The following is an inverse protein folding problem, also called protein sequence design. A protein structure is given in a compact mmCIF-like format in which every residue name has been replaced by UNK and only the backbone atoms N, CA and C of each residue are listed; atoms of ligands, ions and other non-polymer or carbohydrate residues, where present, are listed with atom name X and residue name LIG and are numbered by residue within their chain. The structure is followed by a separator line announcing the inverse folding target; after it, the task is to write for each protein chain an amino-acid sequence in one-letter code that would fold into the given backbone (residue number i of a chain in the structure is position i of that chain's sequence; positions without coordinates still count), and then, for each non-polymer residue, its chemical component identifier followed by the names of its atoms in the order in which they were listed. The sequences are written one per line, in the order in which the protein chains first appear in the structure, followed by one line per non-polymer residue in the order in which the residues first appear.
data_IF_698253359992
#
_entry.id   IF_698253359992
#
_cell.length_a   1.000
_cell.length_b   1.000
_cell.length_c   1.000
_cell.angle_alpha   90.00
_cell.angle_beta   90.00
_cell.angle_gamma   90.00
#
_symmetry.space_group_name_H-M   'P 1'
#
loop_
_entity.id
_entity.type
_entity.pdbx_description
1 polymer ?
#
# COMPACT_ATOMS: atom_id res chain seq x y z
N UNK A 1 -1.84 -3.55 -16.55
CA UNK A 1 -1.08 -2.68 -16.32
C UNK A 1 -1.05 -2.68 -14.98
N UNK A 2 -0.10 -2.68 -13.85
CA UNK A 2 0.36 -3.11 -12.68
C UNK A 2 1.45 -2.43 -11.99
N UNK A 3 1.37 -1.61 -11.17
CA UNK A 3 2.67 -1.02 -10.75
C UNK A 3 3.97 -1.74 -10.11
N UNK A 4 5.01 -1.62 -10.39
CA UNK A 4 6.35 -2.22 -10.46
C UNK A 4 7.47 -1.28 -9.59
N UNK A 5 7.68 -1.08 -7.92
CA UNK A 5 7.18 -2.12 -7.58
C UNK A 5 5.94 -1.94 -7.03
N UNK A 6 5.00 -3.16 -6.79
CA UNK A 6 3.55 -3.09 -6.52
C UNK A 6 3.23 -4.39 -5.74
N UNK A 7 2.07 -4.36 -5.26
CA UNK A 7 1.23 -4.57 -4.07
C UNK A 7 0.83 -6.76 -4.65
N UNK A 8 1.79 -7.71 -3.48
CA UNK A 8 2.19 -8.54 -4.78
C UNK A 8 0.83 -9.86 -4.90
N UNK A 9 -0.08 -9.32 -3.59
CA UNK A 9 -1.66 -9.88 -4.11
C UNK A 9 -2.08 -9.73 -5.22
N UNK A 10 -2.51 -8.47 -5.42
CA UNK A 10 -2.83 -8.24 -6.58
C UNK A 10 -2.41 -8.54 -7.64
N UNK A 11 -1.16 -8.84 -7.80
CA UNK A 11 -0.48 -9.38 -9.07
C UNK A 11 -0.35 -11.00 -8.97
N UNK A 12 -0.67 -11.21 -7.73
CA UNK A 12 -0.79 -12.63 -7.99
C UNK A 12 -2.30 -13.29 -8.68
N UNK A 13 -3.22 -12.66 -8.04
CA UNK A 13 -4.43 -12.37 -8.43
C UNK A 13 -4.73 -12.10 -10.27
N UNK A 14 -4.48 -11.34 -10.44
CA UNK A 14 -4.25 -10.96 -11.97
C UNK A 14 -3.44 -11.96 -13.49
N UNK A 15 -2.57 -12.39 -12.03
CA UNK A 15 -1.34 -13.03 -13.35
C UNK A 15 -2.29 -14.68 -13.48
N UNK A 16 -3.28 -14.95 -12.56
CA UNK A 16 -4.01 -15.99 -12.59
C UNK A 16 -4.69 -15.78 -13.89
N UNK A 17 -5.35 -14.98 -13.68
CA UNK A 17 -6.82 -14.38 -15.23
C UNK A 17 -5.91 -13.53 -16.20
N UNK A 18 -4.68 -13.40 -16.45
CA UNK A 18 -4.37 -13.17 -17.49
C UNK A 18 -2.58 -13.48 -17.81
N UNK A 19 -2.48 -13.53 -19.18
CA UNK A 19 -0.93 -13.90 -19.36
C UNK A 19 -0.06 -12.34 -19.73
N UNK A 20 -1.20 -11.52 -19.86
CA UNK A 20 -0.62 -10.33 -20.62
C UNK A 20 -0.30 -9.06 -19.24
N UNK A 21 0.07 -9.74 -18.08
CA UNK A 21 0.41 -8.58 -17.38
C UNK A 21 1.79 -7.90 -17.30
N UNK A 22 1.69 -6.40 -16.92
CA UNK A 22 2.93 -5.70 -17.52
C UNK A 22 3.31 -5.16 -16.35
N UNK A 23 4.17 -5.46 -15.95
CA UNK A 23 4.74 -4.03 -15.09
C UNK A 23 4.60 -2.97 -15.47
N UNK A 24 4.46 -1.56 -14.66
CA UNK A 24 4.45 -0.16 -14.86
C UNK A 24 4.99 0.42 -13.90
N UNK A 25 6.42 1.08 -14.73
CA UNK A 25 6.80 2.07 -13.03
C UNK A 25 6.38 3.32 -12.53
N UNK A 26 7.19 3.14 -11.08
CA UNK A 26 6.67 4.16 -10.11
C UNK A 26 8.20 4.93 -10.07
N UNK A 27 7.34 6.39 -9.49
CA UNK A 27 8.43 7.26 -9.13
C UNK A 27 8.19 7.99 -7.59
N UNK A 28 8.94 8.72 -7.26
CA UNK A 28 8.59 9.31 -6.01
C UNK A 28 6.85 9.99 -5.88
N UNK A 29 6.29 10.57 -6.86
CA UNK A 29 4.52 10.40 -7.17
C UNK A 29 3.97 8.73 -7.62
N UNK A 30 4.53 7.82 -7.22
CA UNK A 30 3.42 6.78 -7.93
C UNK A 30 3.69 6.35 -8.85
N UNK A 31 2.58 6.07 -9.62
CA UNK A 31 2.53 5.21 -11.01
C UNK A 31 3.11 6.68 -11.93
N UNK A 32 3.71 6.29 -12.89
CA UNK A 32 4.32 7.04 -13.81
C UNK A 32 3.55 7.34 -14.77
N UNK A 33 2.72 7.70 -15.04
CA UNK A 33 1.99 8.23 -16.09
C UNK A 33 2.44 8.71 -17.47
N UNK A 34 2.21 8.25 -18.52
CA UNK A 34 2.56 8.07 -19.67
C UNK A 34 2.39 7.49 -21.21
N UNK A 35 2.45 7.69 -22.43
CA UNK A 35 1.64 6.87 -23.72
C UNK A 35 2.18 5.24 -23.46
N UNK A 36 3.10 4.68 -22.74
CA UNK A 36 3.14 3.19 -22.59
C UNK A 36 2.03 2.93 -22.12
N UNK A 37 0.92 3.20 -21.01
CA UNK A 37 -0.20 3.14 -20.56
C UNK A 37 -1.49 2.96 -21.29
N UNK A 38 -1.58 3.81 -22.65
CA UNK A 38 -2.46 3.78 -23.86
C UNK A 38 -3.16 2.72 -24.26
N UNK A 39 -2.22 1.04 -23.94
CA UNK A 39 -2.30 0.21 -25.00
C UNK A 39 -3.01 -0.82 -23.80
N UNK A 40 -3.33 -0.85 -22.62
CA UNK A 40 -3.37 -1.46 -21.48
C UNK A 40 -5.10 -1.61 -21.58
N UNK A 41 -6.05 -2.34 -21.41
CA UNK A 41 -7.10 -2.64 -21.44
C UNK A 41 -7.35 -2.19 -19.52
N UNK A 42 -6.64 -2.44 -18.92
CA UNK A 42 -6.86 -2.08 -17.13
C UNK A 42 -5.39 -1.65 -16.89
N UNK A 43 -5.32 -0.78 -15.95
CA UNK A 43 -4.35 -0.27 -14.97
C UNK A 43 -4.61 -0.42 -14.05
N UNK A 44 -4.25 -1.14 -12.72
CA UNK A 44 -3.97 -1.00 -11.44
C UNK A 44 -3.24 0.01 -10.76
N UNK A 45 -3.39 0.09 -9.65
CA UNK A 45 -2.51 1.24 -8.81
C UNK A 45 -3.28 1.68 -7.50
N UNK A 46 -2.40 1.87 -6.67
CA UNK A 46 -2.89 1.98 -5.30
C UNK A 46 -2.31 3.77 -4.68
N UNK A 47 -3.16 4.97 -5.52
CA UNK A 47 -2.87 6.13 -5.58
C UNK A 47 -2.70 7.06 -4.37
N UNK A 48 -3.51 6.51 -3.51
CA UNK A 48 -3.72 6.67 -1.58
C UNK A 48 -1.98 6.73 -1.02
N UNK A 49 -1.84 5.63 -1.22
CA UNK A 49 -0.33 5.32 -0.84
C UNK A 49 0.06 4.25 -1.16
N UNK A 50 1.20 4.30 -2.39
CA UNK A 50 1.47 3.15 -3.06
C UNK A 50 2.23 2.08 -2.53
N UNK A 51 1.84 1.06 -2.35
CA UNK A 51 2.27 -0.59 -2.13
C UNK A 51 3.38 -0.79 -3.15
N UNK A 52 4.87 -0.91 -2.30
CA UNK A 52 5.04 -0.24 -0.76
C UNK A 52 6.00 0.51 -0.22
N UNK A 53 5.56 1.82 -1.65
CA UNK A 53 6.47 2.58 -1.12
C UNK A 53 5.90 3.73 -0.21
N UNK A 54 4.62 4.17 -0.31
CA UNK A 54 4.24 4.92 0.94
C UNK A 54 4.03 6.32 0.19
N UNK A 55 4.44 6.27 -1.21
CA UNK A 55 4.25 7.76 -2.01
C UNK A 55 2.92 7.93 -1.94
N UNK A 56 2.52 8.98 -2.42
CA UNK A 56 0.88 9.25 -2.69
C UNK A 56 0.78 10.32 -4.14
N UNK A 57 -0.02 9.78 -5.06
CA UNK A 57 0.15 10.52 -6.09
C UNK A 57 -0.04 12.08 -6.33
N UNK A 58 -0.27 13.15 -6.51
CA UNK A 58 -0.35 14.13 -6.21
C UNK A 58 -1.89 14.85 -7.19
N UNK A 59 -2.73 15.26 -7.10
CA UNK A 59 -3.54 15.73 -8.28
C UNK A 59 -3.54 16.00 -9.36
N UNK A 60 -2.49 16.54 -10.01
CA UNK A 60 -2.55 17.16 -11.28
C UNK A 60 -1.77 15.37 -11.78
N UNK A 61 -1.16 14.28 -10.97
CA UNK A 61 -0.90 12.98 -11.50
C UNK A 61 -2.04 12.11 -11.54
N UNK A 62 -3.05 12.25 -10.59
CA UNK A 62 -4.38 11.89 -11.15
C UNK A 62 -5.27 12.20 -11.89
N UNK A 63 -5.05 13.58 -12.30
CA UNK A 63 -5.75 14.40 -13.49
C UNK A 63 -5.32 13.32 -14.94
N UNK A 64 -3.82 13.38 -15.16
CA UNK A 64 -3.47 12.66 -16.14
C UNK A 64 -3.89 11.26 -16.23
N UNK A 65 -3.83 10.90 -15.31
CA UNK A 65 -3.79 9.42 -15.41
C UNK A 65 -5.59 9.05 -15.71
N UNK A 66 -6.45 9.86 -15.29
CA UNK A 66 -8.10 9.89 -15.50
C UNK A 66 -7.95 10.39 -17.39
N UNK A 67 -7.41 11.58 -17.62
CA UNK A 67 -7.26 12.08 -18.80
C UNK A 67 -6.76 10.93 -19.93
N UNK A 68 -5.93 10.10 -19.77
CA UNK A 68 -5.21 9.11 -20.62
C UNK A 68 -6.29 8.02 -20.56
N UNK A 69 -6.58 7.88 -19.63
CA UNK A 69 -7.77 6.45 -19.33
C UNK A 69 -8.83 6.88 -20.20
N UNK A 70 -9.61 7.70 -20.46
CA UNK A 70 -10.62 8.72 -21.21
C UNK A 70 -10.29 8.50 -22.63
N UNK A 71 -9.31 9.05 -23.17
CA UNK A 71 -8.70 9.03 -23.87
C UNK A 71 -8.42 8.07 -24.98
N UNK A 72 -7.71 6.68 -24.16
CA UNK A 72 -7.58 5.51 -24.70
C UNK A 72 -8.30 4.30 -24.43
N UNK A 73 -9.54 4.90 -23.80
CA UNK A 73 -10.78 3.32 -23.28
C UNK A 73 -10.38 2.61 -22.20
N UNK A 74 -8.56 2.83 -21.47
CA UNK A 74 -8.62 2.18 -20.48
C UNK A 74 -9.21 2.35 -18.98
N UNK A 75 -9.60 1.10 -18.40
CA UNK A 75 -10.36 1.22 -17.29
C UNK A 75 -9.06 1.49 -16.02
N UNK A 76 -9.06 1.68 -14.89
CA UNK A 76 -8.30 1.96 -13.81
C UNK A 76 -8.97 1.70 -12.54
N UNK A 77 -8.45 0.39 -12.13
CA UNK A 77 -8.48 0.29 -10.83
C UNK A 77 -7.65 0.21 -9.81
N UNK A 78 -8.59 1.37 -9.20
CA UNK A 78 -8.16 2.26 -7.91
C UNK A 78 -8.21 1.25 -6.56
N UNK A 79 -6.71 0.38 -5.62
CA UNK A 79 -6.89 0.22 -4.63
C UNK A 79 -6.65 0.90 -3.76
N UNK A 80 -7.40 1.48 -2.87
CA UNK A 80 -7.76 2.27 -1.77
C UNK A 80 -7.98 1.85 -0.13
N UNK A 81 -6.72 1.10 0.05
CA UNK A 81 -6.63 0.19 1.00
C UNK A 81 -6.57 1.35 2.29
N UNK A 82 -5.63 2.04 2.09
CA UNK A 82 -5.14 3.02 4.12
C UNK A 82 -5.89 4.29 3.43
N UNK A 83 -6.50 4.91 2.52
CA UNK A 83 -6.65 6.32 2.16
C UNK A 83 -7.15 7.30 3.98
N UNK A 84 -7.54 6.62 4.78
CA UNK A 84 -7.67 7.22 6.12
C UNK A 84 -6.90 7.77 6.69
N UNK A 85 -5.34 6.80 6.37
CA UNK A 85 -3.81 7.02 6.86
C UNK A 85 -3.59 8.29 6.73
N UNK A 86 -3.83 9.26 6.36
CA UNK A 86 -2.96 10.81 6.19
C UNK A 86 -2.58 11.51 7.66
N UNK A 87 -1.50 11.65 7.65
CA UNK A 87 -1.06 12.33 8.75
C UNK A 87 -0.49 13.86 8.37
N UNK A 88 -0.11 14.18 7.09
CA UNK A 88 -0.30 15.45 6.25
C UNK A 88 -1.81 16.42 5.47
N UNK A 89 -1.68 17.14 6.14
CA UNK A 89 -2.87 17.84 5.66
C UNK A 89 -4.46 16.98 5.23
N UNK A 90 -4.69 17.56 4.01
CA UNK A 90 -6.41 17.10 3.00
C UNK A 90 -5.54 16.22 2.30
N UNK A 91 -6.52 15.43 2.68
CA UNK A 91 -6.59 13.81 1.83
C UNK A 91 -6.81 14.35 0.57
N UNK A 92 -6.17 13.47 -0.52
CA UNK A 92 -6.16 14.34 -1.94
C UNK A 92 -7.26 13.04 -2.48
N UNK A 93 -8.10 14.13 -3.41
CA UNK A 93 -9.78 13.51 -3.51
C UNK A 93 -9.03 12.09 -4.89
N UNK A 94 -9.57 10.88 -4.49
CA UNK A 94 -9.87 9.51 -4.53
C UNK A 94 -9.91 9.88 -6.16
N UNK A 95 -9.51 8.66 -7.23
CA UNK A 95 -9.21 8.89 -8.94
C UNK A 95 -10.82 8.65 -8.64
N UNK A 96 -11.61 7.81 -8.20
CA UNK A 96 -12.81 7.67 -8.53
C UNK A 96 -14.01 9.02 -8.73
N UNK A 97 -13.77 9.97 -7.61
CA UNK A 97 -14.35 10.96 -7.45
C UNK A 97 -14.20 11.90 -7.93
N UNK A 98 -13.17 11.93 -8.46
CA UNK A 98 -12.87 12.58 -10.22
C UNK A 98 -13.39 12.40 -11.45
N UNK A 99 -13.30 10.92 -11.32
CA UNK A 99 -13.89 9.99 -12.65
C UNK A 99 -15.57 10.69 -13.09
N UNK A 100 -15.35 11.38 -14.34
CA UNK A 100 -16.68 12.15 -14.90
C UNK A 100 -16.88 10.81 -16.07
N UNK A 101 -15.79 10.41 -16.49
CA UNK A 101 -16.70 9.57 -17.21
C UNK A 101 -16.54 7.71 -17.21
N UNK A 102 -16.95 6.90 -15.69
CA UNK A 102 -16.89 5.88 -15.22
C UNK A 102 -15.70 4.84 -15.39
N UNK A 103 -14.61 5.58 -16.06
CA UNK A 103 -13.11 4.61 -15.83
C UNK A 103 -12.41 3.71 -14.93
N UNK A 104 -13.11 4.39 -13.68
CA UNK A 104 -12.48 3.95 -12.46
C UNK A 104 -13.59 3.33 -11.68
N UNK A 105 -12.69 1.76 -11.45
CA UNK A 105 -13.33 0.95 -10.20
C UNK A 105 -12.40 0.85 -9.22
N UNK A 106 -13.06 1.72 -8.30
CA UNK A 106 -12.88 2.03 -6.55
C UNK A 106 -13.13 0.77 -5.76
N UNK A 107 -11.99 0.20 -5.01
CA UNK A 107 -11.80 -0.91 -4.40
C UNK A 107 -11.12 -0.21 -2.95
N UNK A 108 -12.18 -0.21 -1.77
CA UNK A 108 -12.02 0.18 -0.45
C UNK A 108 -11.77 -1.25 0.58
N UNK A 109 -11.30 -1.11 1.65
CA UNK A 109 -11.09 -1.47 2.20
C UNK A 109 -11.83 -1.26 4.21
N UNK A 110 -12.14 -1.63 4.57
CA UNK A 110 -12.28 -1.22 6.19
C UNK A 110 -11.51 -2.32 6.78
N UNK A 111 -10.28 -2.86 6.41
CA UNK A 111 -9.36 -4.02 7.21
C UNK A 111 -8.58 -3.18 8.29
N UNK A 112 -8.15 -2.33 7.80
CA UNK A 112 -7.20 -1.44 8.31
C UNK A 112 -7.35 0.16 8.82
N UNK A 113 -8.61 0.40 8.69
CA UNK A 113 -9.35 1.64 9.66
C UNK A 113 -10.02 1.05 10.75
N UNK A 114 -10.54 -0.30 10.61
CA UNK A 114 -11.90 -0.79 12.01
C UNK A 114 -10.51 -2.01 12.20
N UNK A 115 -10.88 -3.05 11.68
CA UNK A 115 -10.13 -4.43 12.30
C UNK A 115 -10.11 -5.33 11.26
N UNK A 116 -8.74 -5.94 10.77
CA UNK A 116 -8.75 -6.84 10.52
C UNK A 116 -9.44 -8.31 10.40
N UNK A 117 -9.68 -8.97 11.23
CA UNK A 117 -10.67 -9.67 11.21
C UNK A 117 -12.34 -9.44 10.77
N UNK A 118 -12.53 -8.46 10.35
CA UNK A 118 -13.85 -7.74 9.50
C UNK A 118 -13.79 -8.71 8.41
N UNK A 119 -12.98 -8.86 7.58
CA UNK A 119 -13.23 -8.94 6.41
C UNK A 119 -14.28 -8.39 5.51
N UNK A 120 -14.41 -7.16 5.94
CA UNK A 120 -14.67 -6.39 4.47
C UNK A 120 -14.63 -5.47 3.67
N UNK A 121 -15.03 -5.15 3.06
CA UNK A 121 -14.47 -3.86 1.69
C UNK A 121 -15.46 -3.67 1.26
N UNK A 122 -15.39 -2.87 0.16
CA UNK A 122 -16.52 -2.23 -1.14
C UNK A 122 -15.78 -2.12 -2.23
N UNK A 123 -16.64 -1.80 -3.67
CA UNK A 123 -16.80 -1.75 -4.95
C UNK A 123 -17.46 -0.53 -4.98
N UNK A 124 -16.83 0.55 -5.50
CA UNK A 124 -17.47 1.90 -6.33
C UNK A 124 -17.33 1.83 -7.70
N UNK A 125 -18.33 1.53 -8.64
CA UNK A 125 -17.86 1.23 -10.19
C UNK A 125 -19.32 1.77 -10.94
N UNK A 126 -19.27 1.81 -11.95
CA UNK A 126 -20.57 1.70 -12.75
C UNK A 126 -21.71 0.80 -12.63
N UNK A 127 -22.82 1.52 -12.59
CA UNK A 127 -24.13 0.48 -12.21
C UNK A 127 -24.24 -1.28 -12.76
N UNK A 128 -24.04 -0.94 -14.31
CA UNK A 128 -23.50 -2.04 -14.83
C UNK A 128 -22.67 -3.38 -14.25
N UNK A 129 -21.80 -2.83 -13.55
CA UNK A 129 -20.57 -3.76 -13.46
C UNK A 129 -20.90 -3.84 -11.95
N UNK A 130 -21.35 -3.11 -11.49
CA UNK A 130 -22.07 -3.67 -9.71
C UNK A 130 -23.04 -4.75 -9.89
N UNK A 131 -24.10 -4.25 -11.00
CA UNK A 131 -25.08 -5.53 -11.32
C UNK A 131 -24.47 -6.96 -11.39
N UNK A 132 -23.40 -7.08 -12.62
CA UNK A 132 -22.76 -8.53 -12.56
C UNK A 132 -21.95 -8.51 -11.70
N UNK A 133 -20.96 -8.37 -11.09
CA UNK A 133 -20.40 -8.30 -9.96
C UNK A 133 -21.56 -8.82 -8.63
N UNK A 134 -22.39 -8.21 -8.32
CA UNK A 134 -23.62 -9.10 -7.22
C UNK A 134 -24.42 -10.30 -7.73
N UNK A 135 -24.52 -10.41 -9.12
CA UNK A 135 -24.38 -11.80 -9.60
C UNK A 135 -23.47 -13.09 -9.34
N UNK A 136 -22.15 -12.75 -9.96
CA UNK A 136 -20.95 -13.47 -9.66
C UNK A 136 -21.03 -13.36 -8.51
N UNK A 137 -21.04 -12.61 -7.21
CA UNK A 137 -20.48 -12.93 -5.80
C UNK A 137 -21.57 -13.66 -5.22
N UNK A 138 -23.14 -13.76 -5.95
CA UNK A 138 -24.22 -14.37 -4.90
C UNK A 138 -23.49 -16.06 -5.47
N UNK A 139 -23.29 -16.49 -6.97
CA UNK A 139 -22.73 -17.86 -7.50
C UNK A 139 -21.38 -18.09 -5.99
N UNK A 140 -20.75 -16.98 -5.80
CA UNK A 140 -19.69 -17.56 -5.39
C UNK A 140 -19.59 -17.99 -3.83
N UNK A 141 -20.22 -16.97 -2.86
CA UNK A 141 -20.38 -16.51 -1.43
C UNK A 141 -21.78 -16.33 -1.28
N UNK A 142 -22.84 -15.88 -2.38
CA UNK A 142 -23.67 -15.15 -1.44
C UNK A 142 -23.81 -13.85 -1.39
N UNK A 143 -23.51 -13.78 0.09
CA UNK A 143 -23.12 -12.04 0.54
C UNK A 143 -22.71 -12.28 1.82
N UNK A 144 -21.47 -11.01 2.01
CA UNK A 144 -20.83 -11.07 3.65
C UNK A 144 -22.02 -11.09 4.64
N UNK A 145 -21.17 -11.78 5.55
CA UNK A 145 -22.18 -11.79 7.06
C UNK A 145 -23.40 -10.21 6.80
N UNK A 146 -24.72 -10.71 7.23
CA UNK A 146 -25.55 -9.40 7.28
C UNK A 146 -25.45 -9.31 8.89
N UNK A 147 -24.70 -10.04 9.91
CA UNK A 147 -24.99 -9.87 11.63
C UNK A 147 -23.57 -8.40 11.46
N UNK A 148 -22.63 -8.53 10.47
CA UNK A 148 -21.40 -7.87 10.17
C UNK A 148 -21.59 -6.50 9.87
N UNK A 149 -22.14 -6.68 8.59
CA UNK A 149 -22.50 -5.19 7.94
C UNK A 149 -23.82 -4.70 8.62
N UNK A 150 -24.36 -5.01 9.17
CA UNK A 150 -25.88 -4.41 10.31
C UNK A 150 -24.80 -3.67 11.38
N UNK A 151 -23.77 -4.47 12.26
CA UNK A 151 -23.01 -3.67 13.17
C UNK A 151 -22.31 -2.44 12.64
N UNK A 152 -21.55 -3.06 11.45
CA UNK A 152 -20.73 -1.80 10.93
C UNK A 152 -21.31 -0.43 10.41
N UNK A 153 -23.06 -0.83 9.77
CA UNK A 153 -23.78 0.31 9.61
C UNK A 153 -24.31 1.23 10.66
N UNK A 154 -24.08 0.37 12.07
CA UNK A 154 -24.84 0.80 13.18
C UNK A 154 -23.51 2.09 14.01
N UNK A 155 -22.08 1.21 13.49
CA UNK A 155 -21.13 2.17 14.11
C UNK A 155 -20.77 3.15 13.25
N UNK A 156 -20.99 3.50 12.12
CA UNK A 156 -20.59 4.38 11.51
C UNK A 156 -21.81 5.65 11.83
N UNK A 157 -23.31 4.78 12.04
CA UNK A 157 -24.43 6.09 11.63
C UNK A 157 -24.33 6.53 13.31
N UNK A 158 -23.69 6.00 14.17
CA UNK A 158 -23.46 6.37 15.65
C UNK A 158 -22.68 7.52 15.91
N UNK A 159 -21.58 7.65 14.52
CA UNK A 159 -20.54 8.64 14.75
C UNK A 159 -19.11 8.46 15.20
N UNK A 160 -19.12 6.39 15.55
CA UNK A 160 -18.13 5.96 16.00
C UNK A 160 -17.00 5.66 15.18
N UNK A 161 -17.07 5.80 13.71
CA UNK A 161 -15.76 5.45 12.63
C UNK A 161 -15.57 6.63 12.88
N UNK A 162 -15.96 8.10 12.97
CA UNK A 162 -15.16 9.03 12.84
C UNK A 162 -14.15 9.40 14.13
N UNK A 163 -14.80 8.72 15.26
CA UNK A 163 -14.13 8.83 16.21
C UNK A 163 -12.45 7.44 16.17
N UNK A 164 -12.41 7.12 15.41
CA UNK A 164 -11.73 5.85 15.42
C UNK A 164 -10.88 5.97 14.60
N UNK A 165 -11.37 6.83 13.50
CA UNK A 165 -10.42 7.41 12.59
C UNK A 165 -9.55 8.42 12.87
N UNK A 166 -9.70 9.24 13.84
CA UNK A 166 -9.09 10.06 14.38
C UNK A 166 -8.34 9.69 15.79
N UNK A 167 -8.62 8.63 15.94
CA UNK A 167 -7.65 7.77 17.28
C UNK A 167 -6.48 7.25 16.25
N UNK A 168 -6.95 6.53 15.09
CA UNK A 168 -5.66 5.87 14.62
C UNK A 168 -4.86 6.55 13.48
N UNK A 169 -5.78 7.93 12.98
CA UNK A 169 -4.88 8.91 12.88
C UNK A 169 -3.44 9.62 13.62
N UNK A 170 -4.02 9.75 14.57
CA UNK A 170 -3.38 10.25 16.14
C UNK A 170 -2.09 9.13 16.45
N UNK A 171 -2.66 8.25 16.24
CA UNK A 171 -1.66 6.95 17.02
C UNK A 171 -0.77 6.54 15.66
N UNK A 172 -1.17 6.92 14.51
CA UNK A 172 0.05 6.54 13.22
C UNK A 172 0.49 7.76 13.14
N UNK A 173 0.90 8.79 13.13
CA UNK A 173 1.66 10.11 13.16
C UNK A 173 2.48 10.11 14.21
N UNK A 174 1.93 9.60 15.68
CA UNK A 174 3.05 9.69 16.28
C UNK A 174 4.03 8.40 16.17
N UNK A 175 3.60 6.89 15.58
CA UNK A 175 4.73 5.98 15.10
C UNK A 175 5.01 6.41 14.43
N UNK A 176 4.51 7.13 13.07
CA UNK A 176 5.42 7.44 12.24
C UNK A 176 6.84 8.87 12.26
N UNK A 177 6.39 9.38 13.24
CA UNK A 177 7.71 9.91 13.66
C UNK A 177 8.37 9.34 14.46
N UNK A 178 8.15 8.31 15.43
CA UNK A 178 9.05 7.59 16.31
C UNK A 178 10.02 6.75 15.25
N UNK A 179 9.36 6.77 14.54
CA UNK A 179 9.99 5.22 12.77
C UNK A 179 11.11 6.10 12.47
N UNK A 180 10.87 7.34 12.28
CA UNK A 180 11.58 8.05 11.78
C UNK A 180 13.14 8.64 11.84
N UNK A 181 12.41 8.95 13.45
CA UNK A 181 13.65 9.75 14.26
C UNK A 181 14.44 8.42 14.67
N UNK A 182 14.05 7.39 15.34
CA UNK A 182 14.59 6.11 15.23
C UNK A 182 15.71 5.53 14.02
N UNK A 183 15.44 5.39 13.07
CA UNK A 183 15.79 5.28 12.07
C UNK A 183 16.90 6.38 11.65
N UNK A 184 16.72 7.83 11.83
CA UNK A 184 17.57 8.71 11.70
C UNK A 184 19.01 8.58 12.47
N UNK A 185 18.70 7.74 13.54
CA UNK A 185 19.67 8.14 14.64
C UNK A 185 20.39 6.74 14.50
N UNK A 186 19.86 5.46 14.47
CA UNK A 186 19.99 4.28 14.58
C UNK A 186 20.89 3.74 13.20
N UNK A 187 20.01 4.44 12.11
CA UNK A 187 20.46 3.19 10.77
C UNK A 187 20.64 4.87 9.81
N UNK A 188 21.25 5.71 9.76
CA UNK A 188 21.57 6.93 8.88
C UNK A 188 22.06 6.61 7.33
N UNK A 189 22.86 5.16 7.29
CA UNK A 189 23.11 5.22 6.12
C UNK A 189 22.38 4.25 5.36
N UNK A 190 20.83 4.00 5.96
CA UNK A 190 19.43 4.14 4.99
C UNK A 190 18.83 4.99 4.69
N UNK A 191 18.11 5.09 3.11
CA UNK A 191 17.10 5.68 2.88
C UNK A 191 15.89 5.47 2.67
N UNK A 192 15.27 6.49 3.60
CA UNK A 192 13.65 5.72 3.75
C UNK A 192 13.20 7.08 2.86
N UNK A 193 12.02 6.61 1.93
CA UNK A 193 10.51 7.11 1.46
C UNK A 193 10.15 8.27 2.12
N UNK A 194 10.34 9.37 1.45
CA UNK A 194 9.07 10.02 2.56
C UNK A 194 8.00 9.87 2.56
N UNK A 195 7.13 9.80 3.55
CA UNK A 195 5.62 9.65 3.19
C UNK A 195 4.87 10.02 3.99
N UNK A 196 3.38 10.31 3.86
CA UNK A 196 2.70 11.73 4.21
C UNK A 196 1.51 11.00 4.81
N UNK A 197 1.43 9.56 4.89
CA UNK A 197 0.60 8.36 5.66
C UNK A 197 0.91 7.13 5.29
N UNK A 198 0.33 6.01 5.92
CA UNK A 198 0.53 5.03 5.68
C UNK A 198 0.75 3.99 6.82
N UNK A 199 0.93 2.83 7.08
CA UNK A 199 1.55 2.19 8.24
C UNK A 199 2.88 1.65 8.12
N UNK A 200 3.84 1.82 7.11
CA UNK A 200 4.87 1.35 7.10
C UNK A 200 5.68 2.56 6.33
N UNK A 201 6.87 1.86 6.32
CA UNK A 201 8.05 3.19 5.84
C UNK A 201 9.25 1.95 4.64
N UNK A 202 9.42 2.52 3.59
CA UNK A 202 10.52 1.77 3.12
C UNK A 202 11.28 2.35 2.69
N UNK A 203 12.10 1.53 2.98
CA UNK A 203 13.59 1.80 3.40
C UNK A 203 14.72 0.86 2.32
N UNK A 204 15.79 1.46 1.86
CA UNK A 204 16.83 1.20 1.02
C UNK A 204 17.70 1.24 1.64
N UNK A 205 17.87 0.10 1.84
CA UNK A 205 19.44 -0.79 2.43
C UNK A 205 20.57 -0.31 1.77
N UNK A 206 21.91 0.14 2.31
CA UNK A 206 23.22 0.53 1.47
C UNK A 206 23.34 -0.75 1.09
N UNK A 207 24.31 -0.43 -0.46
CA UNK A 207 24.79 -1.31 -1.30
C UNK A 207 25.86 -2.56 -0.68
N UNK A 208 25.32 -3.55 -1.24
CA UNK A 208 25.70 -5.01 -0.83
C UNK A 208 25.13 -5.56 0.25
N UNK A 209 24.09 -4.89 0.81
CA UNK A 209 23.26 -5.80 2.03
C UNK A 209 21.97 -6.20 1.11
N UNK A 210 21.91 -7.76 1.47
CA UNK A 210 20.56 -8.40 1.15
C UNK A 210 19.70 -8.07 2.42
N UNK A 211 18.45 -7.85 1.57
CA UNK A 211 17.05 -7.61 2.57
C UNK A 211 16.87 -9.09 2.74
N UNK A 212 16.96 -9.91 2.49
CA UNK A 212 16.41 -11.65 2.67
C UNK A 212 17.66 -11.81 3.58
N UNK A 213 18.46 -12.03 3.57
CA UNK A 213 19.56 -12.16 4.51
C UNK A 213 19.56 -11.21 5.99
N UNK A 214 18.81 -9.92 5.62
CA UNK A 214 18.70 -9.09 6.70
C UNK A 214 17.42 -9.04 7.32
N UNK A 215 16.73 -9.91 6.65
CA UNK A 215 15.08 -10.12 7.43
C UNK A 215 15.67 -11.22 8.86
N UNK A 216 16.16 -12.68 8.34
CA UNK A 216 16.80 -13.68 8.88
C UNK A 216 17.74 -13.58 9.80
N UNK A 217 18.59 -12.39 9.95
CA UNK A 217 19.29 -12.17 11.04
C UNK A 217 18.33 -10.93 11.78
N UNK A 218 17.54 -10.03 11.36
CA UNK A 218 16.87 -9.68 12.36
C UNK A 218 15.92 -10.12 12.87
N UNK A 219 15.21 -10.88 12.03
CA UNK A 219 14.40 -12.31 13.55
C UNK A 219 15.09 -12.95 14.33
N UNK A 220 16.28 -13.22 14.35
CA UNK A 220 16.81 -13.87 15.63
C UNK A 220 17.31 -12.88 16.32
N UNK A 221 17.00 -11.56 16.38
CA UNK A 221 16.88 -10.26 17.51
C UNK A 221 15.90 -10.20 17.94
N UNK A 222 14.82 -10.67 17.24
CA UNK A 222 13.39 -10.43 17.93
C UNK A 222 12.37 -9.17 16.80
N UNK A 223 12.79 -8.80 16.07
CA UNK A 223 12.72 -8.25 14.83
C UNK A 223 12.21 -8.61 13.36
N UNK A 224 11.01 -8.43 13.03
CA UNK A 224 10.55 -9.12 12.28
C UNK A 224 10.03 -7.76 10.74
N UNK A 225 10.83 -8.15 9.82
CA UNK A 225 10.63 -6.90 8.55
C UNK A 225 10.56 -7.58 7.35
N UNK A 226 10.04 -6.88 6.24
CA UNK A 226 9.55 -7.52 4.91
C UNK A 226 10.39 -7.12 3.97
N UNK A 227 10.79 -8.19 3.52
CA UNK A 227 12.11 -8.27 2.49
C UNK A 227 11.51 -7.47 1.00
N UNK A 228 12.49 -6.60 0.41
CA UNK A 228 11.13 -5.28 -0.73
C UNK A 228 11.04 -6.42 -2.12
N UNK A 229 12.22 -7.55 -2.06
CA UNK A 229 12.17 -8.47 -3.22
C UNK A 229 10.86 -8.84 -3.60
N UNK A 230 9.92 -9.58 -2.29
CA UNK A 230 8.38 -9.72 -2.62
C UNK A 230 7.63 -8.73 -3.85
N UNK A 231 8.11 -7.44 -3.61
CA UNK A 231 6.90 -6.21 -4.69
C UNK A 231 7.51 -6.32 -5.84
N UNK A 232 8.54 -6.53 -6.24
CA UNK A 232 8.98 -6.44 -7.46
C UNK A 232 8.79 -7.59 -8.52
N UNK A 233 8.60 -7.59 -9.64
CA UNK A 233 8.09 -8.30 -10.79
C UNK A 233 9.64 -9.31 -10.91
N UNK A 234 10.49 -8.60 -10.76
CA UNK A 234 11.82 -9.97 -11.19
C UNK A 234 12.62 -8.75 -9.83
N UNK A 235 13.01 -9.84 -9.12
CA UNK A 235 14.10 -9.70 -7.88
C UNK A 235 15.14 -9.70 -8.12
N UNK A 236 15.56 -9.38 -9.20
CA UNK A 236 16.92 -9.09 -9.91
C UNK A 236 17.26 -7.92 -9.62
N UNK A 237 18.59 -7.64 -8.79
CA UNK A 237 18.91 -6.42 -8.38
C UNK A 237 17.77 -5.31 -7.57
N UNK A 238 17.47 -5.69 -7.33
CA UNK A 238 16.40 -5.52 -6.15
C UNK A 238 16.14 -5.81 -4.73
N UNK A 239 16.97 -6.68 -4.43
CA UNK A 239 17.28 -7.29 -3.30
C UNK A 239 17.92 -6.40 -1.99
N UNK A 240 17.61 -5.03 -1.94
CA UNK A 240 18.30 -3.80 -1.37
C UNK A 240 17.39 -2.98 -0.55
N UNK A 241 16.12 -3.92 -0.86
CA UNK A 241 14.76 -3.07 -0.14
C UNK A 241 14.39 -3.55 0.98
N UNK A 242 13.89 -2.99 2.21
CA UNK A 242 12.97 -3.58 3.29
C UNK A 242 11.79 -2.75 3.52
N UNK A 243 10.35 -3.46 3.81
CA UNK A 243 9.28 -2.71 4.40
C UNK A 243 9.01 -2.86 5.53
N UNK A 244 9.00 -2.14 6.45
CA UNK A 244 8.63 -1.69 7.74
C UNK A 244 7.27 -1.37 8.14
N UNK A 245 7.14 -2.39 8.51
CA UNK A 245 5.50 -2.18 9.16
C UNK A 245 5.68 -1.71 10.56
N UNK A 246 4.81 -0.08 10.95
CA UNK A 246 4.12 0.34 12.29
C UNK A 246 3.27 0.28 12.69
N UNK A 247 2.38 -0.11 11.91
CA UNK A 247 0.67 0.28 12.18
C UNK A 247 -0.14 -0.47 13.36
N UNK A 248 0.85 -1.60 13.60
CA UNK A 248 -0.31 -2.86 15.27
C UNK A 248 0.94 -2.85 15.47
N UNK A 249 2.01 -2.15 16.04
CA UNK A 249 3.36 -2.31 17.13
C UNK A 249 3.08 -0.72 18.18
N UNK A 250 3.17 -1.55 19.23
CA UNK A 250 3.20 -0.50 20.43
C UNK A 250 4.23 1.07 20.26
N UNK A 251 3.99 1.77 20.23
CA UNK A 251 4.74 3.29 20.49
C UNK A 251 6.14 3.00 21.02
N UNK A 252 5.73 2.64 22.34
CA UNK A 252 6.67 2.09 23.48
C UNK A 252 7.90 1.10 23.40
N UNK A 253 8.10 -0.02 21.71
CA UNK A 253 8.92 -0.92 21.28
C UNK A 253 9.56 -0.34 20.20
N UNK A 254 9.18 0.62 19.52
CA UNK A 254 9.47 1.32 17.93
C UNK A 254 10.99 1.50 18.24
N UNK A 255 11.39 2.67 19.33
CA UNK A 255 12.78 2.54 19.45
C UNK A 255 13.88 1.69 19.57
N UNK A 256 13.18 0.66 20.60
CA UNK A 256 14.47 -0.68 20.39
C UNK A 256 14.27 -1.59 19.53
N UNK A 257 12.86 -1.90 18.29
CA UNK A 257 13.06 -2.41 17.39
C UNK A 257 14.17 -1.79 16.26
N UNK A 258 14.23 -0.85 16.49
CA UNK A 258 14.80 -0.03 14.99
C UNK A 258 16.57 -0.37 15.65
N UNK A 259 16.63 0.11 16.74
CA UNK A 259 17.80 -0.41 17.11
C UNK A 259 18.35 -1.71 16.67
N UNK A 260 17.83 -2.39 17.27
CA UNK A 260 17.93 -3.87 17.15
C UNK A 260 18.37 -3.87 15.45
N UNK A 261 17.11 -3.66 14.20
CA UNK A 261 17.55 -3.42 13.18
C UNK A 261 18.85 -3.14 12.59
N UNK A 262 19.15 -1.98 13.64
CA UNK A 262 20.22 -1.47 12.85
C UNK A 262 22.10 -2.23 13.40
N UNK A 263 21.55 -2.62 14.68
CA UNK A 263 22.28 -3.68 14.95
C UNK A 263 22.76 -5.30 13.72
N UNK A 264 21.45 -5.98 13.23
CA UNK A 264 21.45 -6.87 12.26
C UNK A 264 22.19 -6.46 11.09
N UNK A 265 21.77 -4.82 10.64
CA UNK A 265 22.37 -5.00 9.63
C UNK A 265 23.79 -3.67 9.60
N UNK A 266 24.27 -3.54 11.09
CA UNK A 266 25.90 -3.54 11.27
C UNK A 266 27.22 -4.59 11.87
N UNK A 267 26.24 -5.82 11.54
CA UNK A 267 26.68 -6.90 12.00
C UNK A 267 26.76 -7.71 10.21
N UNK A 268 26.00 -7.03 9.30
CA UNK A 268 25.93 -7.63 8.13
C UNK A 268 27.18 -7.14 7.66
N UNK A 269 27.45 -5.77 7.68
CA UNK A 269 28.64 -5.14 7.03
C UNK A 269 29.86 -5.19 7.32
N UNK A 270 30.08 -6.23 8.66
CA UNK A 270 31.03 -6.30 9.08
C UNK A 270 31.75 -7.36 8.78
N UNK A 271 30.71 -8.65 7.97
CA UNK A 271 31.09 -9.73 7.54
C UNK A 271 31.62 -9.57 6.32
N UNK A 272 33.19 -9.75 5.68
CA UNK A 272 33.52 -10.29 4.45
C UNK A 272 32.45 -10.82 3.44
N UNK A 273 32.19 -10.41 2.44
CA UNK A 273 31.96 -11.49 1.24
C UNK A 273 32.73 -12.67 1.00
N UNK A 274 32.33 -13.15 1.50
CA UNK A 274 33.27 -14.68 0.99
C UNK A 274 32.69 -14.85 -0.47
#
# INVERSE_FOLDING_TARGET
AIEDPGYPDARNIFSNRTDSLTPAPIDQYGLVVGDHLRNFDYIYTTPSHQCPTGVTMPLSRREQLLQLANESNVVIIEDDFESENNFEGHPIPALKSLDQHNRVIYVGSLSKSMAPGLRIGYIVAAKELIAELRALRRLMIRHPSTFIQRSLSLFISLGHNDAQLKRLGDAQKERSALIMDALARYAPQCRVTPMTGGGSCWVKLPDGVSALALAEHAKSRGVLIEPGDVFFNQSAGNGHFVRLGFQSISASVIDAGVAQFAQALGDMQKRPSD
#
